data_IF_038228874907
#
_entry.id   IF_038228874907
#
_cell.length_a   1.000
_cell.length_b   1.000
_cell.length_c   1.000
_cell.angle_alpha   90.00
_cell.angle_beta   90.00
_cell.angle_gamma   90.00
#
_symmetry.space_group_name_H-M   'P 1'
#
loop_
_entity.id
_entity.type
_entity.pdbx_description
1 polymer ?
#
# COMPACT_ATOMS: atom_id res chain seq x y z
N UNK A 1 -70.11 14.99 10.39
CA UNK A 1 -70.38 13.67 10.01
C UNK A 1 -70.35 13.67 8.52
N UNK A 2 -69.43 13.25 7.58
CA UNK A 2 -68.71 11.95 7.87
C UNK A 2 -67.54 12.51 6.48
N UNK A 3 -66.23 12.66 7.37
CA UNK A 3 -65.22 11.06 7.56
C UNK A 3 -65.03 10.42 6.40
N UNK A 4 -63.93 10.47 5.67
CA UNK A 4 -62.54 9.80 5.61
C UNK A 4 -62.34 8.83 4.61
N UNK A 5 -63.60 8.45 2.89
CA UNK A 5 -63.41 7.73 2.19
C UNK A 5 -63.20 7.98 1.15
N UNK A 6 -61.84 8.72 0.34
CA UNK A 6 -61.26 8.06 -0.66
C UNK A 6 -60.33 9.03 -1.32
N UNK A 7 -59.15 8.79 -0.36
CA UNK A 7 -57.59 9.04 -0.66
C UNK A 7 -57.40 7.80 -1.67
N UNK A 8 -58.07 7.38 -2.64
CA UNK A 8 -57.35 5.81 -3.11
C UNK A 8 -57.38 6.70 -5.01
N UNK A 9 -57.23 7.61 -5.12
CA UNK A 9 -57.07 7.64 -7.12
C UNK A 9 -55.91 8.73 -6.77
N UNK A 10 -55.00 7.84 -5.87
CA UNK A 10 -53.20 8.64 -6.31
C UNK A 10 -52.60 7.87 -7.56
N UNK A 11 -53.38 7.67 -9.11
CA UNK A 11 -52.37 7.30 -9.55
C UNK A 11 -50.95 8.41 -9.63
N UNK A 12 -50.21 7.61 -9.43
CA UNK A 12 -48.49 7.90 -9.95
C UNK A 12 -48.07 6.41 -9.97
N UNK A 13 -48.54 5.61 -11.28
CA UNK A 13 -47.66 5.16 -11.83
C UNK A 13 -46.36 5.86 -12.23
N UNK A 14 -45.36 5.49 -10.96
CA UNK A 14 -43.90 5.56 -11.12
C UNK A 14 -43.27 4.41 -10.41
N UNK A 15 -42.94 3.60 -11.29
CA UNK A 15 -42.20 2.73 -11.20
C UNK A 15 -40.29 3.31 -10.87
N UNK A 16 -39.93 3.92 -10.00
CA UNK A 16 -38.76 4.01 -9.49
C UNK A 16 -37.83 2.91 -9.16
N UNK A 17 -37.54 2.47 -10.10
CA UNK A 17 -36.26 1.52 -10.38
C UNK A 17 -35.19 1.94 -9.17
N UNK A 18 -35.41 0.41 -8.22
CA UNK A 18 -34.81 0.26 -6.99
C UNK A 18 -33.05 1.42 -7.12
N UNK A 19 -33.53 2.41 -6.32
CA UNK A 19 -31.87 2.91 -6.51
C UNK A 19 -30.79 1.95 -5.85
N UNK A 20 -30.04 1.56 -6.96
CA UNK A 20 -28.78 1.11 -6.19
C UNK A 20 -27.90 1.85 -5.71
N UNK A 21 -28.03 2.10 -4.31
CA UNK A 21 -26.97 3.01 -3.72
C UNK A 21 -25.40 2.11 -4.19
N UNK A 22 -24.59 3.35 -4.70
CA UNK A 22 -23.66 3.01 -4.87
C UNK A 22 -22.56 3.57 -3.88
N UNK A 23 -22.51 2.90 -2.68
CA UNK A 23 -21.63 2.90 -1.62
C UNK A 23 -20.10 2.77 -2.13
N UNK A 24 -19.34 3.68 -2.41
CA UNK A 24 -17.85 3.72 -2.84
C UNK A 24 -17.07 2.87 -2.01
N UNK A 25 -17.08 2.36 -0.80
CA UNK A 25 -16.46 1.97 0.26
C UNK A 25 -17.12 0.20 0.56
N UNK A 26 -16.51 -0.37 0.27
CA UNK A 26 -16.52 -1.74 1.00
C UNK A 26 -16.02 -2.50 2.38
N UNK A 27 -17.12 -2.42 3.03
CA UNK A 27 -16.68 -3.19 4.09
C UNK A 27 -15.79 -4.90 4.41
N UNK A 28 -14.63 -4.50 4.78
CA UNK A 28 -14.09 -5.98 4.59
C UNK A 28 -13.79 -6.55 5.99
N UNK A 29 -14.06 -7.90 6.66
CA UNK A 29 -14.19 -8.29 7.40
C UNK A 29 -15.26 -8.48 7.95
N UNK A 30 -16.71 -8.52 7.62
CA UNK A 30 -18.02 -8.74 7.68
C UNK A 30 -18.03 -10.44 7.25
N UNK A 31 -17.83 -11.58 8.87
CA UNK A 31 -17.50 -12.58 8.22
C UNK A 31 -18.91 -13.25 8.77
N UNK A 32 -19.72 -13.85 7.94
CA UNK A 32 -20.92 -14.48 8.82
C UNK A 32 -20.48 -16.09 9.56
N UNK A 33 -20.93 -16.22 10.68
CA UNK A 33 -20.34 -17.23 11.65
C UNK A 33 -21.36 -18.42 11.19
N UNK A 34 -22.14 -18.25 10.49
CA UNK A 34 -22.84 -19.65 10.08
C UNK A 34 -23.95 -19.71 9.27
N UNK A 35 -23.48 -20.52 7.85
CA UNK A 35 -24.50 -20.13 7.12
C UNK A 35 -26.16 -20.94 7.19
N UNK A 36 -26.22 -21.64 8.92
CA UNK A 36 -27.05 -22.31 9.25
C UNK A 36 -27.49 -23.75 8.72
N UNK A 37 -25.86 -24.13 8.16
CA UNK A 37 -26.16 -24.95 7.88
C UNK A 37 -25.45 -26.52 8.40
N UNK A 38 -25.96 -27.52 8.83
CA UNK A 38 -25.35 -28.67 9.61
C UNK A 38 -23.56 -28.45 9.28
N UNK A 39 -23.27 -28.97 8.07
CA UNK A 39 -21.95 -29.39 7.56
C UNK A 39 -21.64 -28.13 7.72
N UNK A 40 -21.83 -27.02 7.18
CA UNK A 40 -20.69 -25.71 8.02
C UNK A 40 -20.21 -25.56 8.81
N UNK A 41 -21.15 -25.61 9.59
CA UNK A 41 -21.21 -25.83 11.66
C UNK A 41 -19.76 -26.49 11.79
N UNK A 42 -19.98 -27.97 11.65
CA UNK A 42 -19.50 -29.03 11.78
C UNK A 42 -17.44 -28.37 11.04
N UNK A 43 -17.82 -28.17 10.31
CA UNK A 43 -16.26 -27.64 8.81
C UNK A 43 -15.73 -26.51 9.80
N UNK A 44 -16.64 -25.29 10.45
CA UNK A 44 -15.52 -24.80 11.33
C UNK A 44 -15.39 -24.86 12.58
N UNK A 45 -16.46 -25.90 13.25
CA UNK A 45 -15.81 -26.95 14.71
C UNK A 45 -14.03 -27.49 13.96
N UNK A 46 -14.42 -28.20 13.30
CA UNK A 46 -13.03 -28.75 12.72
C UNK A 46 -11.79 -28.27 12.64
N UNK A 47 -12.40 -27.06 11.76
CA UNK A 47 -10.94 -25.87 11.39
C UNK A 47 -10.60 -25.26 12.53
N UNK A 48 -11.01 -25.46 13.62
CA UNK A 48 -11.10 -24.00 14.66
C UNK A 48 -10.27 -25.49 15.86
N UNK A 49 -10.69 -26.77 15.77
CA UNK A 49 -9.98 -27.66 16.68
C UNK A 49 -8.84 -28.08 15.79
N UNK A 50 -8.63 -28.45 14.86
CA UNK A 50 -7.33 -28.51 14.09
C UNK A 50 -6.84 -27.61 13.73
N UNK A 51 -6.83 -26.54 14.16
CA UNK A 51 -6.23 -25.15 13.86
C UNK A 51 -5.31 -25.24 12.36
N UNK A 52 -6.56 -25.58 11.51
CA UNK A 52 -5.77 -25.29 10.19
C UNK A 52 -5.44 -24.20 9.66
N UNK A 53 -5.71 -22.93 10.13
CA UNK A 53 -5.01 -22.01 9.72
C UNK A 53 -3.63 -21.67 10.45
N UNK A 54 -3.31 -22.38 11.17
CA UNK A 54 -1.87 -22.39 11.89
C UNK A 54 -1.13 -23.32 10.69
N UNK A 55 -1.42 -24.40 10.51
CA UNK A 55 -0.97 -25.64 9.20
C UNK A 55 -1.09 -24.60 8.13
N UNK A 56 -1.74 -24.03 7.50
CA UNK A 56 -2.00 -23.40 6.99
C UNK A 56 -0.47 -22.07 6.26
N UNK A 57 -1.07 -21.34 7.28
CA UNK A 57 0.68 -20.55 7.62
C UNK A 57 1.91 -21.25 7.62
N UNK A 58 1.85 -22.25 8.68
CA UNK A 58 3.20 -22.66 8.66
C UNK A 58 3.54 -23.19 7.10
N UNK A 59 2.52 -24.16 6.15
CA UNK A 59 2.64 -24.93 5.01
C UNK A 59 3.34 -23.35 4.21
N UNK A 60 3.31 -22.17 4.33
CA UNK A 60 3.20 -20.87 3.61
C UNK A 60 5.21 -20.92 3.75
N UNK A 61 5.00 -20.51 5.13
CA UNK A 61 6.25 -20.47 5.74
C UNK A 61 7.55 -21.28 4.87
N UNK A 62 7.29 -22.68 5.18
CA UNK A 62 8.20 -23.86 5.00
C UNK A 62 7.62 -23.76 3.28
N UNK A 63 7.34 -23.08 2.81
CA UNK A 63 7.46 -22.83 1.01
C UNK A 63 8.52 -21.75 0.60
N UNK A 64 8.40 -20.84 1.67
CA UNK A 64 10.06 -20.09 1.33
C UNK A 64 11.21 -20.55 1.69
N UNK A 65 11.68 -21.58 2.59
CA UNK A 65 12.13 -22.26 2.35
C UNK A 65 13.46 -23.25 1.06
N UNK A 66 12.26 -23.49 -0.22
CA UNK A 66 13.21 -24.17 -1.26
C UNK A 66 12.54 -22.93 -2.47
N UNK A 67 12.83 -21.63 -1.81
CA UNK A 67 13.02 -20.46 -2.71
C UNK A 67 14.76 -20.15 -2.17
N UNK A 68 14.90 -19.69 -4.02
CA UNK A 68 16.06 -18.98 -3.71
C UNK A 68 16.16 -17.49 -2.79
N UNK A 69 17.14 -17.74 -2.20
CA UNK A 69 17.50 -16.13 -1.50
C UNK A 69 17.93 -15.17 -2.31
N UNK A 70 17.00 -13.63 -2.00
CA UNK A 70 17.48 -12.71 -2.56
C UNK A 70 18.73 -11.91 -2.06
N UNK A 71 19.35 -12.62 -1.81
CA UNK A 71 20.78 -12.04 -0.85
C UNK A 71 21.72 -11.73 -2.11
N UNK A 72 22.39 -10.34 -2.27
CA UNK A 72 23.47 -10.18 -2.87
C UNK A 72 24.98 -10.72 -2.32
N UNK A 73 26.02 -11.06 -2.93
CA UNK A 73 27.34 -11.09 -2.10
C UNK A 73 27.62 -9.93 -2.12
N UNK A 74 28.14 -9.26 -1.31
CA UNK A 74 28.70 -7.89 -0.82
C UNK A 74 29.72 -8.69 -0.06
N UNK A 75 31.46 -7.87 -0.67
CA UNK A 75 31.48 -6.69 -1.73
C UNK A 75 31.42 -7.33 -2.81
N UNK A 76 31.77 -8.37 -3.38
CA UNK A 76 31.84 -8.95 -5.01
C UNK A 76 30.42 -8.52 -5.89
N UNK A 77 29.78 -8.22 -5.26
CA UNK A 77 28.20 -7.99 -6.13
C UNK A 77 27.84 -6.77 -5.57
N UNK A 78 27.55 -5.58 -6.05
CA UNK A 78 26.90 -4.70 -5.44
C UNK A 78 25.21 -4.20 -5.99
N UNK A 79 24.48 -3.72 -5.35
CA UNK A 79 22.99 -3.48 -5.25
C UNK A 79 22.90 -2.53 -7.10
N UNK A 80 22.06 -2.64 -7.89
CA UNK A 80 21.71 -1.77 -8.72
C UNK A 80 21.64 -0.14 -8.23
N UNK A 81 22.40 0.61 -8.93
CA UNK A 81 22.58 2.18 -8.36
C UNK A 81 21.98 2.92 -9.89
N UNK A 82 21.00 3.87 -9.09
CA UNK A 82 20.54 4.66 -9.97
C UNK A 82 21.56 6.13 -10.68
N UNK A 83 21.47 6.45 -11.65
CA UNK A 83 22.44 7.81 -11.97
C UNK A 83 22.32 9.10 -11.11
N UNK A 84 21.41 9.02 -10.68
CA UNK A 84 20.88 10.28 -9.56
C UNK A 84 20.96 9.66 -8.25
N UNK A 85 22.11 8.54 -8.15
CA UNK A 85 22.51 8.25 -6.50
C UNK A 85 23.33 9.58 -6.06
N UNK A 86 23.01 10.26 -4.90
CA UNK A 86 23.68 10.89 -4.20
C UNK A 86 24.41 9.72 -2.90
N UNK A 87 25.44 10.47 -3.65
CA UNK A 87 27.02 9.99 -2.09
C UNK A 87 27.91 10.51 -2.30
N UNK A 88 29.15 10.44 -2.55
CA UNK A 88 30.17 11.93 -1.81
C UNK A 88 29.83 13.09 -2.79
N UNK A 89 30.47 13.87 -2.12
CA UNK A 89 30.91 15.74 -2.42
C UNK A 89 32.00 15.40 -3.68
N UNK A 90 32.21 15.85 -4.81
CA UNK A 90 33.72 16.29 -5.31
C UNK A 90 33.49 17.38 -6.35
N UNK A 91 34.41 18.19 -5.98
CA UNK A 91 34.55 19.27 -7.02
C UNK A 91 34.55 19.08 -8.63
N UNK A 92 33.92 19.67 -9.58
CA UNK A 92 34.59 19.26 -10.59
C UNK A 92 35.23 20.24 -11.43
N UNK A 93 36.36 20.09 -12.90
CA UNK A 93 37.04 20.70 -13.87
C UNK A 93 36.21 20.42 -14.84
N UNK A 94 36.80 21.77 -15.24
CA UNK A 94 36.74 21.93 -16.64
C UNK A 94 37.62 21.01 -17.68
N UNK A 95 37.50 21.12 -19.15
CA UNK A 95 38.17 20.11 -19.94
C UNK A 95 39.25 20.60 -19.84
N UNK A 96 40.01 22.04 -19.72
CA UNK A 96 40.97 23.24 -19.55
C UNK A 96 41.83 22.63 -18.47
N UNK A 97 41.17 21.69 -17.61
CA UNK A 97 41.83 21.49 -15.97
C UNK A 97 41.61 22.60 -14.58
N UNK A 98 40.96 24.03 -15.28
CA UNK A 98 40.43 24.76 -14.33
C UNK A 98 39.44 23.92 -13.39
N UNK A 99 39.11 24.61 -12.25
CA UNK A 99 38.24 24.23 -11.18
C UNK A 99 36.96 24.80 -11.68
N UNK A 100 35.78 24.69 -11.70
CA UNK A 100 34.36 25.28 -12.05
C UNK A 100 33.71 25.88 -10.94
N UNK A 101 34.39 25.95 -9.93
CA UNK A 101 34.66 26.99 -8.19
C UNK A 101 34.63 28.49 -9.08
N UNK A 102 33.99 29.35 -8.40
CA UNK A 102 34.42 30.53 -8.90
C UNK A 102 34.28 31.58 -7.36
N UNK A 103 34.21 30.58 -6.37
CA UNK A 103 34.11 31.61 -5.09
C UNK A 103 32.48 31.96 -4.51
N UNK A 104 31.42 31.53 -5.44
CA UNK A 104 30.01 32.15 -5.59
C UNK A 104 29.59 32.59 -4.27
N UNK A 105 29.68 31.58 -3.69
CA UNK A 105 28.93 31.30 -2.61
C UNK A 105 27.49 30.61 -1.94
N UNK A 106 26.90 30.67 -3.16
CA UNK A 106 26.00 30.32 -3.52
C UNK A 106 25.25 29.11 -3.25
N UNK A 107 26.25 28.00 -3.00
CA UNK A 107 26.14 26.36 -2.31
C UNK A 107 26.27 26.94 -0.81
N UNK A 108 27.01 27.62 -0.14
CA UNK A 108 26.48 27.72 1.37
C UNK A 108 25.77 28.67 1.53
N UNK A 109 24.79 29.18 1.00
CA UNK A 109 23.46 29.81 1.24
C UNK A 109 22.47 28.66 1.17
N UNK A 110 22.22 28.13 0.23
CA UNK A 110 21.34 26.97 0.02
C UNK A 110 21.73 26.08 0.54
N UNK A 111 22.77 25.59 1.30
CA UNK A 111 23.15 24.11 2.36
C UNK A 111 22.04 23.91 3.76
N UNK A 112 21.17 22.84 3.79
CA UNK A 112 19.81 23.58 4.77
C UNK A 112 20.66 22.72 6.20
N UNK A 113 21.59 22.49 6.28
CA UNK A 113 22.63 21.90 7.50
C UNK A 113 23.87 22.90 7.81
N UNK A 114 24.09 24.16 6.56
CA UNK A 114 25.12 25.16 7.20
C UNK A 114 26.55 24.04 6.89
N UNK A 115 26.57 22.73 6.09
CA UNK A 115 28.17 21.73 6.37
C UNK A 115 29.11 22.47 5.60
N UNK A 116 29.05 23.71 4.78
CA UNK A 116 29.92 24.23 3.92
C UNK A 116 30.26 25.50 3.84
N UNK A 117 31.78 25.65 4.01
CA UNK A 117 32.21 27.33 3.95
C UNK A 117 33.35 27.32 3.49
N UNK A 118 33.21 28.68 2.71
CA UNK A 118 34.06 29.01 1.67
C UNK A 118 34.79 30.74 2.13
N UNK A 119 35.86 31.00 2.39
CA UNK A 119 36.85 32.30 2.70
C UNK A 119 36.70 32.51 0.93
N UNK A 120 36.98 34.03 0.96
CA UNK A 120 37.31 34.82 -0.36
C UNK A 120 39.15 34.58 -0.71
#
# INVERSE_FOLDING_TARGET
>A
MHNLFRNLLQNRVFSVALGSVRNKYKYVGMIEESDGTLKGDIKAGMERVMLKELVQGFAHVFGHMFMEPATINYPFEKGPLSTRFRGEHALRRYPSGEERCIACKLCEAICPAQAITIEN
#
